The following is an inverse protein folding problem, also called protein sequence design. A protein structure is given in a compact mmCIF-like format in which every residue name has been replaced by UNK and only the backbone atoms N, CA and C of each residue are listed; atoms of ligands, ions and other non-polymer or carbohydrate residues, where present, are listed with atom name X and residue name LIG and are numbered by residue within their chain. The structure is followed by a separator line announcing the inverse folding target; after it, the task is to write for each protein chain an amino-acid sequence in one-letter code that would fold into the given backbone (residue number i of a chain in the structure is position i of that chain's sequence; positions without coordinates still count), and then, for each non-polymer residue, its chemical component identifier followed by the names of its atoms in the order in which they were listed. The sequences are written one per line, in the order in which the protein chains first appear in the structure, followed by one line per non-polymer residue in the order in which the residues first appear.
data_IF_474941308759
#
_entry.id   IF_474941308759
#
_cell.length_a   1.000
_cell.length_b   1.000
_cell.length_c   1.000
_cell.angle_alpha   90.00
_cell.angle_beta   90.00
_cell.angle_gamma   90.00
#
_symmetry.space_group_name_H-M   'P 1'
#
loop_
_entity.id
_entity.type
_entity.pdbx_description
1 polymer ?
#
# COMPACT_ATOMS: atom_id res chain seq x y z
N UNK A 1 13.04 -51.53 28.69
CA UNK A 1 12.40 -51.31 27.52
C UNK A 1 11.03 -50.17 28.04
N UNK A 2 10.97 -49.11 29.13
CA UNK A 2 10.40 -47.62 28.87
C UNK A 2 10.71 -46.59 27.97
N UNK A 3 9.47 -45.97 27.27
CA UNK A 3 10.48 -44.31 27.10
C UNK A 3 9.18 -44.15 26.12
N UNK A 4 8.11 -43.21 26.96
CA UNK A 4 7.55 -41.63 27.32
C UNK A 4 7.86 -40.80 25.96
N UNK A 5 6.99 -39.57 25.84
CA UNK A 5 5.52 -39.09 25.31
C UNK A 5 5.22 -38.23 24.50
N UNK A 6 3.86 -37.73 24.14
CA UNK A 6 3.68 -36.69 23.48
C UNK A 6 2.45 -36.13 24.34
N UNK A 7 2.76 -34.16 25.02
CA UNK A 7 2.21 -33.77 25.66
C UNK A 7 0.72 -32.90 24.22
N UNK A 8 -0.53 -32.53 25.26
CA UNK A 8 -1.33 -31.58 24.65
C UNK A 8 -1.14 -30.62 25.22
N UNK A 9 -1.48 -29.26 24.76
CA UNK A 9 -1.34 -28.03 25.38
C UNK A 9 -2.18 -26.62 24.86
N UNK A 10 -3.36 -26.78 25.40
CA UNK A 10 -4.57 -25.54 25.46
C UNK A 10 -3.81 -24.74 25.88
N UNK A 11 -4.37 -23.41 24.93
CA UNK A 11 -3.48 -22.02 25.53
C UNK A 11 -4.90 -20.93 26.92
N UNK A 12 -4.32 -21.22 27.82
CA UNK A 12 -5.15 -20.55 29.38
C UNK A 12 -5.32 -18.96 29.13
N UNK A 13 -5.86 -18.78 29.34
CA UNK A 13 -6.49 -16.99 29.54
C UNK A 13 -6.52 -16.81 31.07
N UNK A 14 -5.57 -15.82 31.42
CA UNK A 14 -5.86 -15.37 32.92
C UNK A 14 -5.47 -13.78 33.28
N UNK A 15 -6.43 -13.00 33.58
CA UNK A 15 -5.96 -11.88 33.82
C UNK A 15 -5.44 -11.83 35.37
N UNK A 16 -4.82 -10.70 35.55
CA UNK A 16 -5.14 -9.83 36.73
C UNK A 16 -3.74 -8.21 36.95
N UNK A 17 -4.17 -7.40 37.41
CA UNK A 17 -3.90 -6.83 38.21
C UNK A 17 -2.37 -5.59 38.06
N UNK A 18 -2.52 -3.89 37.79
CA UNK A 18 -1.95 -3.19 38.35
C UNK A 18 -1.07 -2.79 39.23
N UNK A 19 -0.03 -1.59 38.80
CA UNK A 19 0.46 -1.20 39.71
C UNK A 19 0.46 0.61 39.21
N UNK A 20 0.67 1.37 40.07
CA UNK A 20 0.40 2.76 39.83
C UNK A 20 1.79 3.85 40.55
N UNK A 21 2.07 4.91 40.51
CA UNK A 21 2.73 5.89 40.93
C UNK A 21 4.60 5.61 40.22
N UNK A 22 5.21 6.64 40.30
CA UNK A 22 5.46 8.14 40.62
C UNK A 22 6.05 9.03 40.12
N UNK A 23 5.66 10.40 40.24
CA UNK A 23 6.49 11.31 39.74
C UNK A 23 8.09 11.78 40.02
N UNK A 24 8.89 12.45 39.10
CA UNK A 24 9.01 14.11 39.57
C UNK A 24 9.67 14.62 37.95
N UNK A 25 9.92 15.91 38.00
CA UNK A 25 10.08 16.63 36.69
C UNK A 25 11.54 17.34 37.30
N UNK A 26 12.21 17.99 36.24
CA UNK A 26 12.87 19.12 36.14
C UNK A 26 12.89 20.32 35.04
N UNK A 27 12.52 21.25 35.04
CA UNK A 27 13.00 22.86 34.83
C UNK A 27 14.48 22.81 34.41
N UNK A 28 14.78 23.86 33.36
CA UNK A 28 14.64 24.70 32.86
C UNK A 28 15.81 25.41 32.12
N UNK A 29 15.33 26.52 30.90
CA UNK A 29 16.43 26.83 30.43
C UNK A 29 17.18 28.28 30.77
N UNK A 30 18.18 29.20 30.44
CA UNK A 30 18.54 29.52 29.24
C UNK A 30 19.93 30.19 28.84
N UNK A 31 20.65 30.24 27.93
CA UNK A 31 21.99 30.97 27.49
C UNK A 31 21.74 31.39 25.88
N UNK A 32 22.36 32.62 25.69
CA UNK A 32 22.47 33.45 24.38
C UNK A 32 24.06 33.72 23.86
N UNK A 33 24.61 34.15 23.22
CA UNK A 33 24.26 34.92 22.20
C UNK A 33 25.50 35.09 21.30
N UNK A 34 25.23 35.61 19.63
CA UNK A 34 25.95 36.12 18.77
C UNK A 34 27.00 36.01 18.22
N UNK A 35 26.80 35.93 17.12
CA UNK A 35 27.75 36.94 16.01
C UNK A 35 27.86 36.28 14.26
N UNK A 36 27.87 37.58 13.91
CA UNK A 36 27.45 37.38 12.03
C UNK A 36 28.74 37.64 11.35
N UNK A 37 28.39 36.84 9.83
CA UNK A 37 29.41 37.40 9.01
C UNK A 37 30.59 36.46 8.31
N UNK A 38 30.45 36.01 7.21
CA UNK A 38 30.98 36.60 5.80
C UNK A 38 30.59 35.59 4.82
N UNK A 39 30.39 36.07 3.62
CA UNK A 39 29.55 35.92 1.90
C UNK A 39 30.86 35.92 1.14
N UNK A 40 30.19 35.41 -0.24
CA UNK A 40 30.74 35.66 -1.75
C UNK A 40 31.99 34.28 -2.29
N UNK A 41 31.93 33.59 -3.22
CA UNK A 41 30.85 33.77 -4.30
C UNK A 41 30.81 32.56 -5.45
N UNK A 42 29.70 32.21 -5.98
CA UNK A 42 29.30 31.37 -7.30
C UNK A 42 29.84 30.85 -7.81
N UNK A 43 29.02 29.52 -8.61
CA UNK A 43 28.91 29.37 -9.74
C UNK A 43 28.30 28.47 -9.85
N UNK A 44 26.74 28.06 -10.45
CA UNK A 44 25.75 26.75 -10.62
C UNK A 44 26.17 25.99 -11.56
N UNK A 45 25.71 25.21 -11.78
CA UNK A 45 25.17 24.39 -13.14
C UNK A 45 24.54 23.43 -12.85
N UNK A 46 23.20 22.56 -13.26
CA UNK A 46 22.84 21.58 -13.88
C UNK A 46 22.81 20.65 -13.33
N UNK A 47 22.17 19.44 -12.55
CA UNK A 47 21.72 18.55 -12.26
C UNK A 47 21.00 18.16 -10.75
N UNK A 48 19.75 18.73 -10.14
CA UNK A 48 19.08 18.28 -9.33
C UNK A 48 18.74 16.67 -9.63
N UNK A 49 18.78 15.84 -9.73
CA UNK A 49 18.45 14.55 -9.40
C UNK A 49 18.50 14.37 -7.85
N UNK A 50 17.34 14.32 -7.22
CA UNK A 50 17.65 14.07 -5.71
C UNK A 50 18.58 13.51 -5.17
N UNK A 51 19.52 14.34 -4.28
CA UNK A 51 20.53 13.68 -3.52
C UNK A 51 19.95 12.35 -2.48
N UNK A 52 18.58 12.15 -2.35
CA UNK A 52 18.19 11.38 -1.75
C UNK A 52 17.43 10.20 -2.62
N UNK A 53 17.23 10.40 -3.66
CA UNK A 53 17.53 9.38 -5.05
C UNK A 53 18.95 8.40 -5.57
N UNK A 54 19.92 9.41 -5.21
CA UNK A 54 20.92 8.94 -5.66
C UNK A 54 21.70 7.88 -4.35
N UNK A 55 21.18 8.62 -2.66
CA UNK A 55 21.50 8.01 -1.77
C UNK A 55 20.83 6.47 -1.58
N UNK A 56 19.61 6.44 -2.21
CA UNK A 56 18.92 4.93 -2.27
C UNK A 56 19.27 4.05 -3.18
N UNK A 57 20.29 4.17 -4.48
CA UNK A 57 20.54 3.88 -5.53
C UNK A 57 21.96 3.54 -5.02
N UNK A 58 22.94 3.70 -4.73
CA UNK A 58 23.93 4.03 -3.82
C UNK A 58 23.74 2.53 -2.66
N UNK A 59 22.89 3.17 -1.84
CA UNK A 59 22.50 2.02 -0.99
C UNK A 59 22.61 0.90 -1.19
N UNK A 60 21.48 0.44 -2.39
CA UNK A 60 21.11 -0.88 -3.49
C UNK A 60 21.76 -1.39 -3.78
N UNK A 61 23.05 -0.81 -4.70
CA UNK A 61 24.26 -1.39 -5.18
C UNK A 61 25.48 -1.97 -4.08
N UNK A 62 25.46 -1.06 -3.02
CA UNK A 62 26.59 -1.49 -1.78
C UNK A 62 25.74 -2.73 -1.54
N UNK A 63 24.41 -3.09 -1.14
CA UNK A 63 23.64 -3.91 -0.67
C UNK A 63 23.76 -5.28 -1.29
N UNK A 64 24.16 -4.80 -2.61
CA UNK A 64 24.15 -6.02 -3.75
C UNK A 64 25.30 -6.35 -3.47
N UNK A 65 26.29 -5.41 -3.66
CA UNK A 65 27.77 -6.29 -3.77
C UNK A 65 28.14 -7.04 -2.55
N UNK A 66 27.52 -6.99 -0.91
CA UNK A 66 27.52 -7.50 0.07
C UNK A 66 27.19 -8.64 -0.08
N UNK A 67 26.09 -9.13 -0.89
CA UNK A 67 25.48 -10.36 -0.99
C UNK A 67 26.43 -11.22 -2.25
N UNK A 68 27.20 -10.63 -2.83
CA UNK A 68 28.23 -11.59 -3.29
C UNK A 68 29.59 -12.22 -2.74
N UNK A 69 29.66 -12.11 -1.74
CA UNK A 69 30.86 -12.68 -0.82
C UNK A 69 30.72 -13.35 0.11
N UNK A 70 30.82 -15.19 -0.05
CA UNK A 70 30.67 -16.24 0.86
C UNK A 70 32.33 -15.81 1.44
N UNK A 71 32.20 -16.53 2.83
CA UNK A 71 32.96 -16.22 3.95
C UNK A 71 33.88 -16.78 4.02
N UNK A 72 35.51 -15.65 4.35
CA UNK A 72 36.52 -16.36 4.87
C UNK A 72 37.54 -15.13 5.20
N UNK A 73 37.42 -14.88 6.48
CA UNK A 73 38.30 -14.52 7.74
C UNK A 73 38.93 -13.27 7.00
N UNK A 74 38.72 -12.20 8.20
CA UNK A 74 39.41 -11.16 8.69
C UNK A 74 39.19 -9.69 8.10
N UNK A 75 38.97 -8.25 8.94
CA UNK A 75 38.56 -7.01 8.10
C UNK A 75 39.98 -6.29 8.16
N UNK A 76 39.96 -6.34 6.13
CA UNK A 76 40.61 -4.95 5.83
C UNK A 76 39.80 -4.02 5.84
N UNK A 77 40.23 -2.81 6.13
CA UNK A 77 39.80 -1.97 6.02
C UNK A 77 40.30 -1.14 4.50
N UNK A 78 39.04 -1.27 3.63
CA UNK A 78 39.10 -0.31 2.16
C UNK A 78 39.41 0.92 2.78
N UNK A 79 40.20 1.06 1.37
CA UNK A 79 40.64 2.98 1.47
C UNK A 79 40.03 3.21 0.33
N UNK A 80 39.36 4.77 0.74
CA UNK A 80 38.99 5.42 0.14
C UNK A 80 38.72 5.44 -1.69
N UNK A 81 40.67 5.31 -2.30
CA UNK A 81 40.35 5.60 -3.48
C UNK A 81 39.90 3.88 -4.37
N UNK A 82 39.41 3.08 -3.95
CA UNK A 82 39.44 2.12 -4.18
C UNK A 82 37.65 2.61 -5.06
N UNK A 83 37.19 3.12 -3.89
CA UNK A 83 35.40 3.45 -4.43
C UNK A 83 35.68 4.57 -5.48
N UNK A 84 37.00 5.36 -5.37
CA UNK A 84 36.69 6.31 -6.94
C UNK A 84 36.58 6.01 -8.30
N UNK A 85 37.65 4.77 -7.98
CA UNK A 85 38.00 4.16 -9.63
C UNK A 85 36.56 3.32 -10.09
N UNK A 86 36.01 2.77 -9.05
CA UNK A 86 34.77 2.15 -9.44
C UNK A 86 33.28 3.06 -9.95
N UNK A 87 33.63 4.03 -9.02
CA UNK A 87 32.52 5.40 -9.97
C UNK A 87 32.76 5.48 -11.34
N UNK A 88 34.04 5.78 -11.59
CA UNK A 88 34.86 6.30 -12.49
C UNK A 88 34.49 5.14 -14.26
N UNK A 89 34.70 4.00 -13.78
CA UNK A 89 34.46 3.07 -14.70
C UNK A 89 33.28 2.80 -15.30
N UNK A 90 32.21 3.41 -14.56
CA UNK A 90 30.94 3.21 -14.79
C UNK A 90 30.07 3.79 -15.92
N UNK A 91 31.04 4.70 -16.15
CA UNK A 91 30.81 6.29 -17.04
C UNK A 91 30.66 6.04 -18.13
N UNK A 92 31.57 5.19 -18.37
CA UNK A 92 31.62 4.52 -20.28
C UNK A 92 31.83 3.34 -20.43
N UNK A 93 30.44 2.89 -20.59
CA UNK A 93 30.18 1.73 -22.12
C UNK A 93 28.69 2.65 -22.42
N UNK A 94 28.39 2.81 -24.02
CA UNK A 94 27.51 2.93 -24.72
C UNK A 94 26.16 1.77 -24.31
N UNK A 95 25.31 1.88 -24.10
CA UNK A 95 24.27 0.49 -24.41
C UNK A 95 23.10 1.07 -23.72
N UNK A 96 22.10 2.44 -23.93
CA UNK A 96 20.98 2.41 -24.58
C UNK A 96 20.61 3.49 -25.32
N UNK A 97 20.68 2.66 -27.03
CA UNK A 97 19.91 3.30 -27.64
C UNK A 97 18.91 2.20 -28.89
N UNK A 98 18.67 1.80 -28.02
CA UNK A 98 16.94 0.99 -29.10
C UNK A 98 16.19 0.49 -27.71
N UNK A 99 15.14 1.54 -28.07
CA UNK A 99 13.79 1.30 -28.15
C UNK A 99 12.66 2.57 -28.64
N UNK A 100 12.88 3.58 -29.18
CA UNK A 100 12.11 4.30 -29.58
C UNK A 100 11.68 4.60 -31.14
N UNK A 101 11.48 3.18 -31.88
CA UNK A 101 11.24 3.80 -33.27
C UNK A 101 9.52 3.43 -33.61
N UNK A 102 8.66 4.02 -33.60
CA UNK A 102 7.14 3.78 -34.12
C UNK A 102 6.56 4.93 -34.30
N UNK A 103 6.91 5.92 -35.18
CA UNK A 103 5.75 7.19 -35.47
C UNK A 103 4.78 6.35 -36.10
N UNK A 104 3.47 6.91 -36.51
CA UNK A 104 2.59 7.89 -36.63
C UNK A 104 0.82 7.52 -36.39
N UNK A 105 0.59 8.50 -35.63
CA UNK A 105 -0.69 9.33 -36.32
C UNK A 105 -0.53 10.50 -35.62
N UNK A 106 -1.00 11.71 -36.80
CA UNK A 106 -1.01 13.09 -36.33
C UNK A 106 -2.13 13.66 -36.26
N UNK A 107 -2.66 13.72 -35.48
CA UNK A 107 -3.85 15.44 -35.35
C UNK A 107 -3.49 16.30 -34.47
N UNK A 108 -3.33 17.40 -34.95
CA UNK A 108 -3.54 18.68 -34.27
C UNK A 108 -2.88 19.21 -32.93
N UNK A 109 -2.47 19.64 -32.63
CA UNK A 109 -1.91 20.53 -31.06
C UNK A 109 -2.40 21.93 -31.48
N UNK A 110 -3.55 23.16 -31.05
CA UNK A 110 -3.37 24.01 -30.80
C UNK A 110 -2.22 24.85 -29.73
N UNK A 111 -1.54 25.26 -30.72
CA UNK A 111 -0.89 26.79 -30.48
C UNK A 111 -1.67 27.16 -29.13
N UNK A 112 -1.47 27.11 -27.96
CA UNK A 112 -1.73 28.20 -26.74
C UNK A 112 0.29 29.21 -26.67
N UNK A 113 -0.40 30.26 -27.65
CA UNK A 113 0.96 31.20 -27.57
C UNK A 113 1.06 31.81 -25.65
N UNK A 114 2.32 31.13 -24.85
CA UNK A 114 3.05 31.60 -23.80
C UNK A 114 3.37 33.09 -24.10
N UNK A 115 2.62 34.08 -23.91
CA UNK A 115 3.38 35.45 -23.62
C UNK A 115 3.93 35.60 -21.98
N UNK A 116 5.80 35.63 -22.75
CA UNK A 116 6.49 35.70 -21.79
C UNK A 116 6.30 36.69 -20.80
N UNK A 117 5.95 36.91 -19.56
CA UNK A 117 5.60 37.34 -18.67
C UNK A 117 7.42 38.74 -18.39
N UNK A 118 7.11 39.48 -18.46
CA UNK A 118 8.77 40.38 -17.78
C UNK A 118 9.18 39.69 -16.40
N UNK A 119 10.41 39.81 -16.60
CA UNK A 119 10.81 39.67 -14.98
C UNK A 119 10.32 40.36 -13.69
N UNK A 120 9.67 40.20 -12.82
CA UNK A 120 9.08 40.85 -12.07
C UNK A 120 10.17 41.05 -10.81
N UNK A 121 10.75 42.08 -10.25
CA UNK A 121 11.68 42.11 -9.71
C UNK A 121 11.32 41.33 -8.06
N UNK A 122 12.15 40.50 -7.51
CA UNK A 122 12.10 40.24 -5.99
C UNK A 122 10.95 40.08 -5.31
N UNK A 123 9.77 39.76 -6.19
CA UNK A 123 8.85 39.10 -5.01
C UNK A 123 9.48 37.81 -4.32
N UNK A 124 9.40 37.47 -3.05
CA UNK A 124 10.23 36.20 -2.04
C UNK A 124 8.77 35.24 -2.66
N UNK A 125 8.41 34.44 -3.94
CA UNK A 125 7.35 33.39 -3.77
C UNK A 125 7.48 32.64 -2.42
N UNK A 126 6.82 32.84 -1.85
CA UNK A 126 6.22 31.72 -0.66
C UNK A 126 5.89 30.51 -1.23
N UNK A 127 6.02 29.47 -0.58
CA UNK A 127 6.00 28.07 -0.87
C UNK A 127 4.41 28.16 -0.78
N UNK A 128 3.58 28.80 -0.28
CA UNK A 128 2.23 28.69 -0.58
C UNK A 128 1.61 29.66 -1.67
N UNK A 129 2.17 30.02 -2.58
CA UNK A 129 1.65 30.62 -4.32
C UNK A 129 1.50 30.04 -4.30
N UNK A 130 1.45 28.59 -4.59
CA UNK A 130 0.98 27.96 -5.44
C UNK A 130 -0.55 27.36 -5.43
N UNK A 131 -1.30 28.09 -3.74
CA UNK A 131 -2.48 27.74 -3.81
C UNK A 131 -3.75 28.41 -3.93
N UNK A 132 -5.29 28.01 -4.64
CA UNK A 132 -5.93 29.21 -4.88
C UNK A 132 -6.21 29.46 -4.12
N UNK A 133 -6.31 31.23 -3.81
CA UNK A 133 -7.05 32.31 -3.84
C UNK A 133 -8.19 31.87 -2.97
N UNK A 134 -8.92 31.65 -1.73
CA UNK A 134 -9.85 31.12 -0.93
C UNK A 134 -10.32 29.69 -0.83
N UNK A 135 -9.14 29.04 -0.77
CA UNK A 135 -8.87 27.13 -0.83
C UNK A 135 -8.57 26.97 0.51
N UNK A 136 -9.31 26.29 1.20
CA UNK A 136 -10.49 25.04 0.81
C UNK A 136 -12.09 26.64 1.18
N UNK A 137 -12.82 25.97 0.04
CA UNK A 137 -14.17 27.03 -0.29
C UNK A 137 -15.06 26.62 0.76
N UNK A 138 -15.81 27.63 1.13
CA UNK A 138 -16.62 27.84 2.05
C UNK A 138 -17.80 26.09 2.19
N UNK A 139 -17.91 25.49 3.46
CA UNK A 139 -18.85 24.90 3.23
C UNK A 139 -20.40 24.96 3.38
N UNK A 140 -20.66 23.55 2.90
CA UNK A 140 -21.79 23.96 2.53
C UNK A 140 -23.25 23.09 3.14
N UNK A 141 -24.22 22.79 3.28
CA UNK A 141 -25.46 22.55 3.98
C UNK A 141 -25.08 20.95 4.06
N UNK A 142 -24.40 20.18 3.25
CA UNK A 142 -23.80 18.45 2.88
C UNK A 142 -22.47 18.49 2.77
N UNK A 143 -21.53 19.66 2.57
CA UNK A 143 -20.17 19.29 2.38
C UNK A 143 -19.27 20.04 2.91
N UNK A 144 -18.32 19.48 3.93
CA UNK A 144 -17.28 20.43 4.72
C UNK A 144 -16.05 20.16 4.54
N UNK A 145 -14.96 20.98 4.00
CA UNK A 145 -13.41 20.75 2.99
C UNK A 145 -12.61 21.33 4.08
N UNK A 146 -11.61 20.48 4.28
CA UNK A 146 -10.53 20.16 5.50
C UNK A 146 -9.23 20.47 5.07
N UNK A 147 -8.33 21.28 4.62
CA UNK A 147 -6.68 21.29 3.89
C UNK A 147 -6.42 21.02 5.05
N UNK A 148 -4.75 20.06 3.97
CA UNK A 148 -4.35 19.72 4.91
C UNK A 148 -2.82 19.80 4.14
N UNK A 149 -1.82 20.32 4.72
CA UNK A 149 -0.60 20.71 3.69
C UNK A 149 0.70 20.80 4.80
N UNK A 150 1.78 19.70 4.57
CA UNK A 150 2.72 19.75 5.52
C UNK A 150 4.15 20.55 5.80
N UNK A 151 3.60 21.62 4.61
CA UNK A 151 4.74 23.22 4.36
C UNK A 151 3.76 24.17 5.30
N UNK A 152 2.56 23.91 6.29
CA UNK A 152 1.78 25.19 6.78
C UNK A 152 1.12 25.78 5.96
N UNK A 153 0.60 25.46 4.61
CA UNK A 153 0.14 26.52 3.79
C UNK A 153 -1.67 26.39 4.20
N UNK A 154 -2.06 25.66 4.83
CA UNK A 154 -3.62 24.91 5.32
C UNK A 154 -3.76 25.12 7.21
N UNK A 155 -4.63 24.78 7.04
CA UNK A 155 -5.21 24.74 8.18
C UNK A 155 -4.68 24.10 9.04
N UNK A 156 -4.49 22.37 8.18
CA UNK A 156 -3.67 21.43 9.47
C UNK A 156 -2.30 21.44 8.42
N UNK A 157 -1.11 21.07 9.41
CA UNK A 157 0.15 20.20 9.10
C UNK A 157 -0.28 18.57 8.88
N UNK A 158 -0.83 18.02 9.65
CA UNK A 158 -0.90 16.57 9.64
C UNK A 158 -2.45 15.75 9.11
N UNK A 159 -2.43 15.09 8.66
CA UNK A 159 -3.96 14.34 8.39
C UNK A 159 -4.70 13.88 9.99
N UNK A 160 -4.30 13.46 10.69
CA UNK A 160 -5.03 13.09 11.54
C UNK A 160 -5.57 14.24 12.55
N UNK A 161 -4.66 15.40 12.71
CA UNK A 161 -5.19 16.66 13.12
C UNK A 161 -6.98 17.13 12.40
N UNK A 162 -6.91 17.02 11.24
CA UNK A 162 -7.79 17.15 10.56
C UNK A 162 -9.26 16.44 10.46
N UNK A 163 -8.45 15.05 10.94
CA UNK A 163 -9.71 13.83 11.05
C UNK A 163 -10.05 13.99 12.49
N UNK A 164 -9.36 14.89 13.30
CA UNK A 164 -9.76 15.10 14.88
C UNK A 164 -10.81 15.80 14.57
N UNK A 165 -10.82 17.01 13.76
CA UNK A 165 -11.00 18.08 13.24
C UNK A 165 -13.01 18.15 13.14
N UNK A 166 -12.94 17.20 12.56
CA UNK A 166 -14.29 15.91 12.00
C UNK A 166 -15.49 16.62 12.91
N UNK A 167 -16.81 16.66 13.45
CA UNK A 167 -17.44 16.34 13.96
C UNK A 167 -18.13 15.03 14.28
N UNK A 168 -17.72 14.80 15.34
CA UNK A 168 -18.61 13.59 15.58
C UNK A 168 -20.07 13.23 15.21
N UNK A 169 -20.29 12.26 13.96
CA UNK A 169 -21.56 11.63 13.88
C UNK A 169 -21.96 13.13 12.80
N UNK A 170 -20.80 13.55 12.23
CA UNK A 170 -21.22 14.41 10.86
C UNK A 170 -22.11 13.76 10.15
N UNK A 171 -23.52 14.75 9.62
CA UNK A 171 -24.18 14.43 8.41
C UNK A 171 -23.55 14.80 6.87
N UNK A 172 -22.59 15.73 7.09
CA UNK A 172 -21.83 16.02 5.88
C UNK A 172 -20.94 15.32 5.59
N UNK A 173 -20.67 14.91 4.13
CA UNK A 173 -19.54 14.60 3.94
C UNK A 173 -18.01 15.56 4.28
N UNK A 174 -16.99 14.81 5.29
CA UNK A 174 -15.96 15.81 5.44
C UNK A 174 -14.81 15.66 4.36
N UNK A 175 -14.78 16.45 3.61
CA UNK A 175 -13.42 16.51 2.46
C UNK A 175 -12.07 16.58 2.94
N UNK A 176 -11.22 16.01 3.80
CA UNK A 176 -9.59 16.14 3.97
C UNK A 176 -9.10 16.06 2.62
N UNK A 177 -9.14 17.16 2.38
CA UNK A 177 -8.22 17.50 1.17
C UNK A 177 -6.57 17.50 1.84
N UNK A 178 -5.59 16.66 1.09
CA UNK A 178 -4.25 16.31 1.34
C UNK A 178 -3.51 16.55 0.02
N UNK A 179 -2.51 17.54 0.43
CA UNK A 179 -1.65 18.14 -1.01
C UNK A 179 -0.48 16.99 -1.00
N UNK A 180 0.07 17.35 -2.29
CA UNK A 180 1.46 16.84 -2.77
C UNK A 180 2.27 16.95 -1.60
N UNK A 181 2.60 15.56 -0.60
CA UNK A 181 3.47 15.07 -0.24
C UNK A 181 3.50 14.00 0.70
N UNK A 182 4.74 13.40 1.02
CA UNK A 182 4.66 12.28 2.45
C UNK A 182 4.55 12.97 3.95
N UNK A 183 3.74 12.36 4.22
CA UNK A 183 2.74 12.36 5.81
C UNK A 183 3.62 11.22 6.21
N UNK A 184 4.27 11.69 7.16
CA UNK A 184 4.52 9.99 7.60
C UNK A 184 4.37 10.42 9.53
N UNK A 185 3.30 9.63 9.78
CA UNK A 185 2.39 9.58 10.44
C UNK A 185 0.92 8.56 10.85
N UNK A 186 0.89 8.19 12.19
CA UNK A 186 -0.51 7.08 12.33
C UNK A 186 -1.68 7.69 12.17
N UNK A 187 -2.89 7.42 11.46
CA UNK A 187 -3.95 7.84 11.07
C UNK A 187 -5.09 6.96 11.30
N UNK A 188 -5.89 7.46 12.19
CA UNK A 188 -7.20 6.50 12.89
C UNK A 188 -8.20 7.32 12.60
N UNK A 189 -9.28 6.74 12.01
CA UNK A 189 -10.58 7.49 10.83
C UNK A 189 -11.53 6.23 12.30
N UNK A 190 -11.97 7.29 13.18
CA UNK A 190 -12.78 6.20 14.14
C UNK A 190 -14.31 6.09 13.66
N UNK A 191 -14.88 5.30 14.17
CA UNK A 191 -16.42 4.71 13.74
C UNK A 191 -17.33 5.92 13.60
N UNK A 192 -17.07 6.69 14.93
CA UNK A 192 -17.92 8.01 15.32
C UNK A 192 -17.71 8.90 14.61
N UNK A 193 -16.93 9.22 13.12
CA UNK A 193 -17.02 10.14 12.77
C UNK A 193 -16.62 9.60 10.92
N UNK A 194 -18.37 9.25 10.75
CA UNK A 194 -18.57 8.99 9.48
C UNK A 194 -18.71 9.63 8.15
N UNK A 195 -18.68 9.47 7.07
CA UNK A 195 -18.57 10.40 5.84
C UNK A 195 -17.55 11.23 5.38
N UNK A 196 -16.37 10.39 6.26
CA UNK A 196 -14.73 11.07 5.76
C UNK A 196 -14.64 10.61 4.48
N UNK A 197 -13.85 11.53 3.37
CA UNK A 197 -13.27 11.55 2.20
C UNK A 197 -11.84 12.20 2.62
N UNK A 198 -10.72 11.33 1.73
CA UNK A 198 -9.26 11.79 1.75
C UNK A 198 -9.09 11.87 0.90
N UNK A 199 -9.13 13.09 0.10
CA UNK A 199 -8.83 13.55 -1.25
C UNK A 199 -7.40 13.85 -1.54
N UNK A 200 -6.58 13.12 -2.49
CA UNK A 200 -4.57 13.31 -2.52
C UNK A 200 -4.70 14.01 -3.95
N UNK A 201 -3.59 14.16 -4.53
CA UNK A 201 -3.19 14.63 -5.72
C UNK A 201 -2.75 13.91 -6.56
N UNK A 202 -2.86 12.86 -6.36
CA UNK A 202 -2.19 11.75 -6.88
C UNK A 202 -1.45 10.13 -6.15
N UNK A 203 -1.81 9.52 -6.61
CA UNK A 203 -1.13 7.94 -5.59
C UNK A 203 0.33 8.41 -5.82
N UNK A 204 1.04 8.64 -6.82
CA UNK A 204 2.35 9.12 -6.57
C UNK A 204 2.78 10.32 -6.35
N UNK A 205 2.62 11.08 -5.63
CA UNK A 205 2.52 12.42 -4.85
C UNK A 205 1.82 12.47 -4.04
N UNK A 206 0.92 12.26 -3.08
CA UNK A 206 0.53 12.31 -1.61
C UNK A 206 0.33 10.96 -1.03
N UNK A 207 1.41 10.90 0.14
CA UNK A 207 1.09 9.55 0.76
C UNK A 207 1.10 9.64 2.46
N UNK A 208 0.36 8.46 2.90
CA UNK A 208 0.25 8.86 4.39
C UNK A 208 1.34 7.20 4.61
N UNK A 209 2.30 7.54 5.64
CA UNK A 209 3.42 6.61 5.74
C UNK A 209 3.50 6.22 7.21
N UNK A 210 3.55 4.68 7.67
CA UNK A 210 4.19 4.81 9.07
C UNK A 210 5.28 3.21 9.01
N UNK A 211 5.31 2.48 9.48
CA UNK A 211 6.52 1.35 9.73
C UNK A 211 6.40 0.54 10.58
N UNK A 212 5.07 0.21 11.52
CA UNK A 212 4.51 -0.14 12.45
C UNK A 212 4.89 -2.22 11.56
N UNK A 213 5.48 -2.92 12.58
CA UNK A 213 4.88 -4.26 12.46
C UNK A 213 4.36 -4.75 13.06
N UNK A 214 3.92 -6.29 13.51
CA UNK A 214 3.02 -6.56 14.09
C UNK A 214 3.72 -7.03 15.55
N UNK A 215 5.10 -6.89 15.40
CA UNK A 215 6.33 -7.40 16.55
C UNK A 215 5.73 -5.59 17.48
N UNK A 216 6.07 -4.65 16.56
CA UNK A 216 6.91 -3.52 17.40
C UNK A 216 4.70 -2.85 17.60
N UNK A 217 3.76 -3.41 17.08
CA UNK A 217 2.57 -2.90 17.66
C UNK A 217 1.72 -3.85 18.21
N UNK A 218 2.24 -4.79 19.06
CA UNK A 218 1.60 -6.04 19.63
C UNK A 218 0.12 -6.93 18.91
N UNK A 219 0.85 -6.87 17.43
CA UNK A 219 -0.43 -7.62 16.51
C UNK A 219 -0.26 -7.11 15.31
N UNK A 220 -0.64 -7.63 14.30
CA UNK A 220 -1.11 -7.43 12.51
C UNK A 220 -2.01 -6.11 12.84
N UNK A 221 -2.97 -6.66 13.22
CA UNK A 221 -4.33 -5.34 13.10
C UNK A 221 -3.67 -4.20 13.94
N UNK A 222 -2.51 -3.80 14.53
CA UNK A 222 -2.38 -2.55 14.95
C UNK A 222 -1.31 -2.21 14.35
N UNK A 223 -0.51 -2.59 13.54
CA UNK A 223 0.48 -2.13 12.37
C UNK A 223 0.09 -1.50 11.32
N UNK A 224 -1.54 -1.20 11.33
CA UNK A 224 -1.80 0.14 10.57
C UNK A 224 -1.32 1.10 10.72
N UNK A 225 -0.69 1.82 9.28
CA UNK A 225 -0.27 2.81 8.83
C UNK A 225 -1.58 4.20 9.59
N UNK A 226 -2.62 3.31 8.31
CA UNK A 226 -3.89 4.44 8.55
C UNK A 226 -5.37 3.18 8.85
N UNK A 227 -5.87 3.23 9.66
CA UNK A 227 -6.81 2.53 10.41
C UNK A 227 -8.25 2.95 10.56
N UNK A 228 -9.02 2.48 9.59
CA UNK A 228 -10.88 3.09 8.91
C UNK A 228 -11.33 2.17 9.74
N UNK A 229 -11.95 3.01 11.15
CA UNK A 229 -12.98 1.99 11.11
C UNK A 229 -14.59 2.78 10.76
N UNK A 230 -14.96 3.60 10.20
CA UNK A 230 -15.75 5.12 9.83
C UNK A 230 -16.46 4.22 8.63
N UNK A 231 -17.60 4.03 9.06
CA UNK A 231 -18.60 4.26 7.80
C UNK A 231 -18.69 4.74 6.41
N UNK A 232 -18.48 4.61 5.46
CA UNK A 232 -19.06 5.74 4.38
C UNK A 232 -17.64 6.28 4.09
N UNK A 233 -16.45 5.60 4.38
CA UNK A 233 -15.36 6.27 4.08
C UNK A 233 -14.94 6.34 2.41
N UNK A 234 -14.14 7.52 2.29
CA UNK A 234 -13.81 7.56 1.05
C UNK A 234 -12.40 7.94 0.99
N UNK A 235 -12.14 7.22 0.00
CA UNK A 235 -10.18 7.78 -0.51
C UNK A 235 -10.26 7.81 -1.92
N UNK A 236 -9.22 9.21 -2.32
CA UNK A 236 -9.23 8.97 -3.77
C UNK A 236 -7.74 9.90 -4.06
N UNK A 237 -7.20 9.07 -4.74
CA UNK A 237 -5.67 9.73 -5.44
C UNK A 237 -4.68 9.80 -4.35
N UNK A 238 -4.72 8.67 -3.49
CA UNK A 238 -3.84 8.82 -2.39
C UNK A 238 -2.92 7.78 -1.73
N UNK A 239 -2.20 7.21 -1.10
CA UNK A 239 -1.74 6.27 -1.09
C UNK A 239 -1.20 5.83 0.51
N UNK A 240 -1.59 4.70 0.62
CA UNK A 240 -1.13 4.03 2.05
C UNK A 240 0.51 3.41 1.87
N UNK A 241 1.10 3.50 3.06
CA UNK A 241 2.24 2.69 2.71
C UNK A 241 2.28 1.99 4.38
N UNK A 242 3.22 1.55 4.14
CA UNK A 242 3.80 0.54 5.22
C UNK A 242 5.63 0.39 4.59
N UNK A 243 6.19 0.97 5.20
CA UNK A 243 7.70 1.21 4.87
C UNK A 243 8.70 0.07 6.17
N UNK A 244 7.86 -0.69 7.02
CA UNK A 244 8.71 -1.48 7.42
C UNK A 244 9.81 -2.12 6.73
N UNK A 245 11.05 -2.93 7.40
CA UNK A 245 11.85 -3.53 6.63
C UNK A 245 11.03 -5.27 6.24
N UNK A 246 11.23 -5.20 4.63
CA UNK A 246 10.65 -6.57 3.96
C UNK A 246 11.28 -7.79 4.99
N UNK A 247 10.51 -8.21 5.56
CA UNK A 247 11.13 -9.90 6.23
C UNK A 247 11.22 -10.91 5.05
N UNK A 248 12.33 -11.94 5.55
CA UNK A 248 12.57 -12.88 4.84
C UNK A 248 10.76 -13.77 5.23
N UNK A 249 10.92 -14.91 4.44
CA UNK A 249 9.87 -16.02 5.00
C UNK A 249 9.88 -16.34 6.10
N UNK A 250 8.86 -16.31 6.68
CA UNK A 250 8.60 -17.01 8.13
C UNK A 250 9.16 -16.47 8.93
N UNK A 251 9.42 -15.28 8.80
CA UNK A 251 9.62 -14.34 10.39
C UNK A 251 8.41 -13.82 11.36
N UNK A 252 8.83 -14.25 12.61
CA UNK A 252 7.51 -14.00 13.33
C UNK A 252 7.41 -12.51 13.33
N UNK A 253 6.27 -12.21 13.32
CA UNK A 253 6.02 -10.32 13.91
C UNK A 253 6.49 -9.99 12.78
N UNK A 254 6.82 -10.19 11.53
CA UNK A 254 7.24 -8.97 10.51
C UNK A 254 5.80 -8.36 9.74
N UNK A 255 4.57 -8.56 9.95
CA UNK A 255 3.54 -8.56 9.54
C UNK A 255 3.59 -6.69 9.18
N UNK A 256 3.32 -6.54 8.59
CA UNK A 256 3.21 -4.95 8.16
C UNK A 256 1.90 -4.29 7.47
N UNK A 257 0.84 -3.44 7.91
CA UNK A 257 -0.06 -3.24 6.88
C UNK A 257 -0.10 -2.25 6.86
N UNK A 258 -0.34 -1.60 5.18
CA UNK A 258 -0.47 -0.21 4.97
C UNK A 258 -1.70 0.18 5.79
N UNK A 259 -3.01 -0.27 5.21
CA UNK A 259 -4.23 0.42 5.65
C UNK A 259 -5.12 -1.10 6.35
N UNK A 260 -5.92 -0.58 7.30
CA UNK A 260 -6.77 -1.74 7.57
C UNK A 260 -8.29 -1.46 7.91
N UNK A 261 -9.06 -1.75 7.27
CA UNK A 261 -10.60 -0.90 6.67
C UNK A 261 -11.78 -2.47 7.34
N UNK A 262 -12.46 -1.65 8.27
CA UNK A 262 -13.08 -2.31 8.59
C UNK A 262 -14.58 -1.59 9.63
N UNK A 263 -14.80 -0.05 8.87
CA UNK A 263 -15.84 0.25 8.62
C UNK A 263 -16.98 0.00 7.28
N UNK A 264 -18.18 -0.20 7.10
CA UNK A 264 -18.87 -0.68 5.98
C UNK A 264 -19.14 0.49 5.04
N UNK A 265 -19.54 0.38 3.52
CA UNK A 265 -19.12 0.87 2.76
C UNK A 265 -18.27 2.02 2.36
N UNK A 266 -16.71 1.26 2.28
CA UNK A 266 -15.87 2.48 2.05
C UNK A 266 -15.09 1.96 0.60
N UNK A 267 -14.86 2.87 -0.26
CA UNK A 267 -14.69 2.90 -1.55
C UNK A 267 -13.53 4.21 -1.85
N UNK A 268 -12.70 3.37 -3.16
CA UNK A 268 -10.78 3.74 -2.91
C UNK A 268 -11.00 3.80 -4.64
N UNK A 269 -10.57 5.28 -5.04
CA UNK A 269 -10.51 5.40 -6.77
C UNK A 269 -9.22 5.63 -7.20
N UNK A 270 -8.31 5.33 -7.49
CA UNK A 270 -7.01 5.75 -8.22
C UNK A 270 -5.72 5.87 -6.71
N UNK A 271 -6.20 4.92 -5.70
CA UNK A 271 -5.71 4.73 -4.45
C UNK A 271 -4.66 4.02 -5.18
N UNK A 272 -3.28 3.88 -4.19
CA UNK A 272 -1.75 3.41 -4.00
C UNK A 272 -1.84 2.82 -2.33
N UNK A 273 -1.62 1.73 -2.39
CA UNK A 273 -1.65 0.79 -1.21
C UNK A 273 -0.20 -0.37 -1.27
N UNK A 274 0.55 0.07 -0.41
CA UNK A 274 2.14 -0.25 -0.81
C UNK A 274 2.79 -0.87 0.97
N UNK A 275 3.18 -1.96 0.66
CA UNK A 275 3.55 -3.33 1.84
C UNK A 275 4.54 -4.07 1.29
N UNK A 276 4.63 -5.10 2.44
CA UNK A 276 5.35 -6.17 1.89
C UNK A 276 3.73 -7.30 2.78
N UNK A 277 4.09 -7.79 3.68
CA UNK A 277 3.45 -8.81 3.64
C UNK A 277 2.11 -8.19 4.72
N UNK A 278 1.03 -8.74 4.40
CA UNK A 278 -0.25 -7.97 5.07
C UNK A 278 -0.59 -6.43 4.43
N UNK A 279 0.03 -6.04 3.66
CA UNK A 279 -0.20 -4.77 2.56
C UNK A 279 -1.89 -4.10 3.16
N UNK A 280 -2.95 -5.24 2.55
CA UNK A 280 -3.93 -4.51 2.75
C UNK A 280 -4.99 -4.99 3.52
N UNK A 281 -5.07 -4.97 4.84
CA UNK A 281 -6.04 -5.21 5.90
C UNK A 281 -7.60 -4.91 5.57
N UNK A 282 -8.30 -5.75 4.44
CA UNK A 282 -9.23 -5.98 4.48
C UNK A 282 -10.54 -6.67 5.08
N UNK A 283 -10.80 -5.89 6.20
CA UNK A 283 -11.12 -6.90 7.44
C UNK A 283 -12.23 -6.68 7.35
N UNK A 284 -13.56 -6.11 7.31
CA UNK A 284 -14.59 -6.34 7.44
C UNK A 284 -15.68 -5.00 7.16
N UNK A 285 -16.81 -5.76 6.54
CA UNK A 285 -17.66 -4.21 5.49
C UNK A 285 -17.50 -4.67 4.01
N UNK A 286 -18.61 -4.11 3.17
CA UNK A 286 -18.60 -3.81 2.06
C UNK A 286 -17.83 -2.52 1.23
N UNK A 287 -16.69 -3.09 0.40
CA UNK A 287 -16.00 -2.79 -0.03
C UNK A 287 -15.56 -2.26 -1.47
N UNK A 288 -15.57 -1.69 -2.31
CA UNK A 288 -15.04 -1.17 -2.98
C UNK A 288 -13.69 -0.44 -3.93
N UNK A 289 -13.28 -1.15 -4.74
CA UNK A 289 -11.46 -0.28 -4.99
C UNK A 289 -12.10 -0.11 -6.45
N UNK A 290 -11.62 0.71 -7.05
CA UNK A 290 -11.37 1.01 -8.57
C UNK A 290 -10.03 1.87 -8.74
N UNK A 291 -9.57 0.92 -9.64
CA UNK A 291 -8.58 1.32 -10.62
C UNK A 291 -7.26 1.82 -9.77
N UNK A 292 -7.20 1.20 -8.49
CA UNK A 292 -6.31 1.32 -7.72
C UNK A 292 -4.75 0.36 -7.97
N UNK A 293 -3.73 0.79 -7.53
CA UNK A 293 -2.69 -0.12 -7.48
C UNK A 293 -2.27 -0.73 -5.90
N UNK A 294 -2.17 -1.53 -6.13
CA UNK A 294 -1.93 -2.22 -4.49
C UNK A 294 -0.36 -3.38 -4.82
N UNK A 295 0.19 -3.06 -4.03
CA UNK A 295 1.94 -3.99 -3.86
C UNK A 295 1.96 -4.82 -2.68
N UNK A 296 2.09 -6.24 -2.61
CA UNK A 296 3.16 -6.50 -1.53
C UNK A 296 3.60 -8.21 -1.97
N UNK A 297 3.54 -8.84 -1.27
CA UNK A 297 4.20 -10.31 -1.15
C UNK A 297 3.39 -11.01 -0.41
N UNK A 298 3.67 -11.57 0.23
CA UNK A 298 2.60 -12.39 1.57
C UNK A 298 1.74 -12.18 2.11
N UNK A 299 0.19 -12.69 1.53
CA UNK A 299 -1.33 -12.44 2.02
C UNK A 299 -1.49 -10.97 2.01
N UNK A 300 -0.88 -9.85 0.96
CA UNK A 300 -1.08 -8.28 0.98
C UNK A 300 -2.45 -7.66 0.45
N UNK A 301 -3.38 -9.15 -0.08
CA UNK A 301 -5.15 -8.84 0.28
C UNK A 301 -6.16 -10.06 1.12
N UNK A 302 -6.08 -9.45 2.57
CA UNK A 302 -6.24 -10.48 3.37
C UNK A 302 -7.37 -9.60 4.39
N UNK A 303 -8.34 -10.54 4.90
CA UNK A 303 -9.50 -10.28 5.79
C UNK A 303 -10.31 -11.34 5.18
N UNK A 304 -11.97 -10.19 5.93
CA UNK A 304 -12.88 -11.12 5.94
C UNK A 304 -14.02 -9.85 4.92
N UNK A 305 -13.65 -8.85 4.76
CA UNK A 305 -14.58 -8.22 3.51
C UNK A 305 -15.80 -9.10 2.54
N UNK A 306 -16.43 -8.15 2.19
CA UNK A 306 -17.18 -8.54 0.97
C UNK A 306 -16.74 -7.19 -0.17
N UNK A 307 -15.74 -7.45 -1.23
CA UNK A 307 -15.18 -6.20 -1.59
C UNK A 307 -15.05 -6.51 -3.24
N UNK A 308 -15.42 -5.73 -4.20
CA UNK A 308 -14.65 -5.87 -5.52
C UNK A 308 -13.90 -4.69 -5.62
N UNK A 309 -13.11 -5.55 -6.04
CA UNK A 309 -11.37 -4.54 -6.83
C UNK A 309 -12.00 -5.24 -8.77
N UNK A 310 -12.42 -3.40 -8.86
CA UNK A 310 -12.46 -3.13 -10.28
C UNK A 310 -10.99 -2.39 -11.19
N UNK A 311 -10.80 -3.08 -12.18
CA UNK A 311 -9.98 -2.16 -13.05
C UNK A 311 -8.81 -2.10 -12.24
N UNK A 312 -8.46 -3.28 -11.74
CA UNK A 312 -6.96 -3.02 -10.10
C UNK A 312 -5.37 -3.05 -10.50
N UNK A 313 -4.57 -2.61 -10.83
CA UNK A 313 -3.25 -3.28 -10.71
C UNK A 313 -2.51 -4.13 -9.51
N UNK A 314 -2.37 -5.49 -9.62
CA UNK A 314 -1.87 -6.05 -8.61
C UNK A 314 -0.21 -6.96 -8.38
N UNK A 315 0.52 -6.27 -7.62
CA UNK A 315 1.72 -6.61 -8.15
C UNK A 315 2.09 -7.16 -7.07
N UNK A 316 2.43 -8.27 -7.34
CA UNK A 316 3.61 -8.93 -6.45
C UNK A 316 4.97 -8.38 -6.28
N UNK A 317 6.01 -8.48 -5.09
CA UNK A 317 6.73 -7.97 -4.60
C UNK A 317 7.53 -9.22 -4.45
N UNK A 318 7.30 -10.35 -4.04
CA UNK A 318 7.88 -11.99 -3.58
C UNK A 318 9.12 -12.15 -4.41
N UNK A 319 10.22 -12.78 -3.39
CA UNK A 319 11.10 -12.74 -3.98
C UNK A 319 11.42 -13.86 -5.06
N UNK A 320 11.96 -13.35 -6.63
CA UNK A 320 12.53 -14.33 -7.59
C UNK A 320 12.68 -16.01 -6.81
N UNK A 321 12.34 -16.85 -7.44
CA UNK A 321 12.53 -18.79 -7.10
C UNK A 321 13.59 -18.73 -8.34
N UNK A 322 14.57 -19.60 -7.80
CA UNK A 322 15.40 -20.37 -8.79
C UNK A 322 14.81 -21.01 -9.91
N UNK A 323 15.25 -21.49 -10.72
CA UNK A 323 14.29 -21.73 -12.33
C UNK A 323 14.28 -23.44 -11.69
N UNK A 324 12.94 -23.76 -12.12
CA UNK A 324 12.71 -25.14 -11.02
C UNK A 324 12.11 -25.50 -9.89
N UNK A 325 12.87 -24.43 -9.58
CA UNK A 325 12.09 -24.72 -7.81
C UNK A 325 10.21 -24.57 -7.77
N UNK A 326 9.88 -25.20 -6.76
CA UNK A 326 8.65 -25.20 -6.73
C UNK A 326 8.17 -24.56 -5.13
N UNK A 327 9.26 -23.84 -4.93
CA UNK A 327 8.62 -22.76 -3.58
C UNK A 327 7.84 -21.52 -3.71
N UNK A 328 7.31 -21.26 -2.76
CA UNK A 328 6.04 -20.37 -2.91
C UNK A 328 6.50 -19.24 -1.96
N UNK A 329 6.79 -17.96 -2.57
CA UNK A 329 7.44 -16.92 -1.59
C UNK A 329 6.24 -15.64 -1.67
N UNK A 330 4.64 -16.12 -1.90
CA UNK A 330 4.13 -14.89 -1.83
C UNK A 330 2.54 -15.50 -1.94
N UNK A 331 1.39 -14.80 -1.60
CA UNK A 331 0.17 -15.39 -1.68
C UNK A 331 -0.69 -13.50 -2.27
N UNK A 332 -1.45 -13.53 -3.12
CA UNK A 332 -2.08 -12.13 -3.50
C UNK A 332 -2.89 -11.64 -2.30
N UNK A 333 -3.82 -13.43 -2.22
CA UNK A 333 -5.31 -13.25 -1.08
C UNK A 333 -4.86 -14.25 0.34
N UNK A 334 -5.51 -13.72 1.30
CA UNK A 334 -5.37 -14.19 2.51
C UNK A 334 -7.26 -14.39 2.98
N UNK A 335 -8.10 -14.96 1.83
CA UNK A 335 -9.78 -14.73 2.24
C UNK A 335 -9.98 -15.43 4.14
N UNK A 336 -10.38 -14.84 4.51
CA UNK A 336 -10.86 -14.94 6.22
C UNK A 336 -12.41 -15.44 6.50
N UNK A 337 -13.03 -15.93 5.61
CA UNK A 337 -14.44 -16.25 5.53
C UNK A 337 -14.73 -17.22 6.54
N UNK A 338 -15.62 -17.32 7.63
CA UNK A 338 -15.19 -18.62 8.86
C UNK A 338 -16.43 -19.43 8.67
N UNK A 339 -17.30 -19.00 7.84
CA UNK A 339 -19.33 -20.16 7.61
C UNK A 339 -19.55 -19.66 6.33
N UNK A 340 -20.02 -20.68 6.23
CA UNK A 340 -21.56 -20.43 4.60
C UNK A 340 -22.09 -19.30 5.61
N UNK A 341 -22.65 -19.29 6.45
CA UNK A 341 -23.93 -18.12 6.38
C UNK A 341 -22.99 -16.52 6.35
N UNK A 342 -21.98 -16.23 6.20
CA UNK A 342 -21.45 -15.28 6.18
C UNK A 342 -21.56 -15.34 4.54
N UNK A 343 -21.54 -13.75 3.90
CA UNK A 343 -22.05 -13.12 3.03
C UNK A 343 -20.78 -12.52 2.35
N UNK A 344 -19.14 -12.83 3.02
CA UNK A 344 -17.94 -11.78 2.32
C UNK A 344 -17.39 -12.42 1.24
N UNK A 345 -16.42 -12.10 0.66
CA UNK A 345 -15.54 -12.43 -0.41
C UNK A 345 -14.35 -11.57 -0.85
N UNK A 346 -13.78 -11.62 -1.65
CA UNK A 346 -13.00 -11.10 -2.54
C UNK A 346 -13.07 -11.05 -4.36
N UNK A 347 -13.90 -10.23 -4.54
CA UNK A 347 -13.30 -10.30 -6.30
C UNK A 347 -12.74 -9.43 -6.86
N UNK A 348 -12.01 -10.07 -7.83
CA UNK A 348 -11.55 -9.07 -8.69
C UNK A 348 -11.98 -9.39 -10.19
N UNK A 349 -12.38 -7.75 -10.87
CA UNK A 349 -12.99 -7.92 -12.45
C UNK A 349 -11.96 -6.95 -13.01
N UNK A 350 -12.03 -7.22 -14.23
CA UNK A 350 -11.14 -6.43 -14.97
C UNK A 350 -9.57 -6.29 -14.23
N UNK A 351 -9.01 -6.79 -13.49
CA UNK A 351 -8.03 -6.68 -13.00
C UNK A 351 -6.56 -7.22 -13.93
N UNK A 352 -5.35 -6.68 -13.36
CA UNK A 352 -4.10 -7.57 -13.69
C UNK A 352 -3.51 -8.19 -12.77
N UNK A 353 -2.95 -8.95 -12.67
CA UNK A 353 -2.04 -9.75 -11.79
C UNK A 353 -0.52 -10.15 -12.14
N UNK A 354 0.03 -9.29 -11.60
CA UNK A 354 1.83 -9.11 -12.19
C UNK A 354 2.96 -9.06 -10.99
N UNK A 355 4.16 -8.74 -11.37
CA UNK A 355 5.01 -8.47 -10.61
C UNK A 355 6.26 -9.73 -10.44
N UNK A 356 6.89 -9.92 -9.67
CA UNK A 356 8.21 -10.78 -9.23
C UNK A 356 7.78 -11.99 -8.71
N UNK A 357 8.60 -13.46 -8.14
CA UNK A 357 8.33 -14.04 -7.40
C UNK A 357 7.63 -15.39 -8.31
N UNK A 358 7.43 -16.45 -7.23
CA UNK A 358 5.86 -17.49 -7.62
C UNK A 358 5.19 -17.57 -6.57
N UNK A 359 3.94 -17.10 -6.99
CA UNK A 359 2.99 -16.63 -6.13
C UNK A 359 1.74 -17.40 -5.89
N UNK A 360 1.00 -17.71 -5.22
CA UNK A 360 -0.89 -18.15 -5.24
C UNK A 360 -1.47 -17.38 -5.90
N UNK A 361 -2.44 -17.18 -6.33
CA UNK A 361 -3.95 -16.26 -6.09
C UNK A 361 -4.24 -16.53 -5.10
N UNK A 362 -4.24 -17.07 -4.29
CA UNK A 362 -4.73 -16.94 -2.56
C UNK A 362 -4.32 -18.58 -1.94
N UNK A 363 -4.39 -17.94 -0.50
CA UNK A 363 -4.50 -19.43 1.47
C UNK A 363 -5.55 -19.13 1.34
N UNK A 364 -5.99 -20.05 2.18
CA UNK A 364 -7.79 -20.27 2.62
C UNK A 364 -7.25 -19.81 4.48
N UNK A 365 -7.07 -18.44 4.46
CA UNK A 365 -6.78 -18.12 6.03
C UNK A 365 -8.23 -18.67 6.94
N UNK A 366 -9.23 -18.60 6.04
CA UNK A 366 -10.71 -19.29 7.19
C UNK A 366 -10.83 -20.29 6.51
N UNK A 367 -12.05 -21.47 7.01
CA UNK A 367 -12.47 -22.91 6.45
C UNK A 367 -13.63 -22.31 5.06
N UNK A 368 -14.03 -21.56 4.87
CA UNK A 368 -15.11 -20.89 4.05
C UNK A 368 -14.33 -19.96 2.80
N UNK A 369 -13.31 -19.40 3.35
CA UNK A 369 -12.40 -18.69 2.19
C UNK A 369 -13.06 -18.69 0.49
N UNK A 370 -13.47 -17.55 0.12
CA UNK A 370 -14.19 -17.37 -1.08
C UNK A 370 -13.31 -16.08 -1.74
N UNK A 371 -13.02 -16.34 -2.85
CA UNK A 371 -12.09 -15.68 -3.60
C UNK A 371 -12.33 -16.03 -5.10
N UNK A 372 -12.78 -14.77 -6.14
CA UNK A 372 -13.38 -14.97 -7.21
C UNK A 372 -12.12 -14.03 -8.33
N UNK A 373 -11.87 -14.57 -9.54
CA UNK A 373 -11.08 -13.54 -10.33
C UNK A 373 -11.53 -13.44 -11.74
N UNK A 374 -11.92 -12.64 -12.18
CA UNK A 374 -12.66 -12.58 -13.51
C UNK A 374 -12.40 -11.88 -14.02
N UNK A 375 -12.32 -11.94 -15.88
CA UNK A 375 -11.70 -11.32 -16.88
C UNK A 375 -10.15 -10.57 -16.52
N UNK A 376 -9.32 -11.41 -15.79
CA UNK A 376 -7.91 -10.86 -14.94
C UNK A 376 -6.74 -11.00 -15.77
N UNK A 377 -6.49 -10.93 -15.99
CA UNK A 377 -5.21 -10.93 -17.21
C UNK A 377 -3.76 -11.39 -15.91
N UNK A 378 -3.07 -12.55 -16.02
CA UNK A 378 -2.01 -13.19 -15.02
C UNK A 378 -1.20 -13.43 -16.02
N UNK A 379 0.56 -12.53 -15.27
CA UNK A 379 1.54 -13.12 -15.71
C UNK A 379 1.98 -14.33 -14.98
N UNK A 380 3.20 -14.90 -15.38
CA UNK A 380 3.61 -16.26 -15.21
C UNK A 380 4.36 -16.48 -13.77
N UNK A 381 4.00 -15.23 -12.76
CA UNK A 381 4.17 -15.28 -11.66
C UNK A 381 3.60 -16.00 -10.67
N UNK A 382 2.48 -16.64 -11.31
CA UNK A 382 1.35 -17.98 -10.52
C UNK A 382 1.87 -18.91 -10.59
N UNK A 383 1.54 -19.52 -9.46
CA UNK A 383 2.13 -21.16 -9.85
C UNK A 383 1.17 -22.01 -10.32
N UNK A 384 1.59 -22.91 -11.32
CA UNK A 384 0.03 -23.63 -11.92
C UNK A 384 -0.51 -24.21 -10.94
N UNK A 385 -0.46 -24.92 -9.47
CA UNK A 385 -1.52 -24.95 -8.59
C UNK A 385 -2.43 -23.80 -8.04
N UNK A 386 -1.89 -22.88 -8.52
CA UNK A 386 -2.60 -21.46 -8.23
C UNK A 386 -3.01 -21.29 -7.22
N UNK A 387 -3.45 -22.02 -6.12
CA UNK A 387 -4.18 -21.83 -4.47
C UNK A 387 -3.67 -22.64 -3.73
N UNK A 388 -4.08 -22.43 -2.37
CA UNK A 388 -3.23 -23.05 -1.20
C UNK A 388 -4.50 -22.91 -0.19
N UNK A 389 -5.13 -24.64 -0.36
CA UNK A 389 -5.85 -24.82 1.23
C UNK A 389 -5.63 -24.57 2.19
N UNK A 390 -4.45 -23.90 2.98
CA UNK A 390 -3.84 -24.13 4.08
C UNK A 390 -2.77 -24.81 4.27
N UNK A 391 -3.22 -25.89 3.55
CA UNK A 391 -2.36 -27.16 3.48
C UNK A 391 -3.49 -28.14 4.64
N UNK A 392 -4.89 -27.60 4.43
CA UNK A 392 -5.88 -28.69 5.22
C UNK A 392 -6.87 -29.01 4.11
N UNK A 393 -7.28 -29.95 3.90
CA UNK A 393 -7.63 -30.68 2.81
C UNK A 393 -9.18 -30.64 3.32
N UNK A 394 -9.70 -30.56 4.42
CA UNK A 394 -10.87 -30.24 4.98
C UNK A 394 -11.59 -29.28 4.77
N UNK A 395 -10.95 -28.43 4.30
CA UNK A 395 -11.42 -27.03 3.56
C UNK A 395 -12.05 -27.26 1.94
N UNK A 396 -11.16 -28.39 1.21
CA UNK A 396 -11.69 -28.21 -0.16
C UNK A 396 -13.24 -27.99 -0.63
N UNK A 397 -13.86 -28.43 0.40
CA UNK A 397 -15.16 -28.45 0.17
C UNK A 397 -16.10 -27.30 0.87
N UNK A 398 -15.06 -26.74 1.45
CA UNK A 398 -16.44 -25.35 1.38
C UNK A 398 -15.49 -23.90 1.51
N UNK A 399 -14.12 -23.97 0.82
CA UNK A 399 -13.79 -22.79 -0.04
C UNK A 399 -14.62 -22.79 -1.36
N UNK A 400 -14.34 -21.61 -1.73
CA UNK A 400 -14.52 -21.12 -3.68
C UNK A 400 -13.90 -20.44 -3.63
N UNK A 401 -12.92 -20.60 -4.61
CA UNK A 401 -11.63 -20.34 -5.02
C UNK A 401 -12.44 -20.66 -7.00
N UNK A 402 -12.75 -19.49 -7.08
CA UNK A 402 -12.94 -19.50 -8.93
C UNK A 402 -12.42 -18.73 -9.72
N UNK A 403 -12.50 -19.06 -11.27
CA UNK A 403 -11.87 -18.17 -12.29
C UNK A 403 -12.31 -18.21 -13.32
N UNK A 404 -12.67 -16.84 -13.65
CA UNK A 404 -14.23 -16.44 -15.10
C UNK A 404 -13.21 -15.94 -15.85
N UNK A 405 -12.71 -16.49 -17.05
CA UNK A 405 -12.33 -15.82 -18.38
C UNK A 405 -10.81 -14.84 -18.15
N UNK A 406 -10.09 -15.76 -17.28
CA UNK A 406 -9.13 -14.86 -17.13
C UNK A 406 -7.95 -15.29 -18.38
N UNK A 407 -6.85 -14.49 -18.27
CA UNK A 407 -5.91 -14.50 -19.53
C UNK A 407 -4.22 -14.05 -19.14
N UNK A 408 -3.39 -14.58 -20.06
CA UNK A 408 -1.78 -14.46 -20.03
C UNK A 408 -1.41 -15.57 -19.46
N UNK A 409 -0.06 -15.80 -19.55
CA UNK A 409 0.68 -17.21 -18.99
C UNK A 409 0.47 -17.73 -17.84
N UNK A 410 0.26 -16.87 -16.55
CA UNK A 410 -0.25 -17.40 -15.49
C UNK A 410 -2.23 -18.25 -15.41
N UNK A 411 -2.81 -17.98 -16.20
CA UNK A 411 -4.14 -17.95 -16.23
C UNK A 411 -4.15 -19.41 -16.48
N UNK A 412 -3.28 -20.39 -17.10
CA UNK A 412 -3.68 -21.74 -17.63
C UNK A 412 -3.85 -22.80 -15.77
N UNK A 413 -5.58 -22.98 -16.14
CA UNK A 413 -5.95 -23.71 -15.26
C UNK A 413 -5.71 -25.32 -15.38
N UNK A 414 -4.64 -25.98 -16.10
CA UNK A 414 -4.66 -27.48 -16.38
C UNK A 414 -4.32 -27.95 -15.40
N UNK A 415 -3.11 -27.03 -14.28
CA UNK A 415 -2.53 -27.60 -13.39
C UNK A 415 -3.19 -26.96 -11.85
N UNK A 416 -4.23 -26.33 -11.82
CA UNK A 416 -4.68 -25.86 -10.19
C UNK A 416 -5.21 -26.96 -9.76
N UNK A 417 -5.18 -26.78 -8.67
CA UNK A 417 -5.71 -27.40 -7.18
C UNK A 417 -7.35 -28.20 -7.93
N UNK A 418 -7.30 -29.17 -7.51
CA UNK A 418 -8.62 -29.94 -7.72
C UNK A 418 -9.73 -29.25 -7.43
N UNK A 419 -10.02 -28.39 -6.00
CA UNK A 419 -11.20 -27.66 -5.60
C UNK A 419 -11.65 -26.48 -6.09
N UNK A 420 -10.81 -25.99 -7.12
CA UNK A 420 -10.61 -24.47 -7.90
C UNK A 420 -11.85 -25.06 -9.43
N UNK A 421 -12.55 -23.49 -8.79
CA UNK A 421 -13.86 -23.71 -9.70
C UNK A 421 -13.42 -22.58 -11.08
N UNK A 422 -13.43 -23.54 -12.49
CA UNK A 422 -13.93 -22.77 -13.56
C UNK A 422 -15.13 -22.09 -13.55
N UNK A 423 -15.21 -21.14 -13.85
CA UNK A 423 -16.72 -20.48 -13.64
C UNK A 423 -17.32 -20.58 -15.00
N UNK A 424 -18.56 -21.40 -14.82
CA UNK A 424 -19.36 -20.55 -16.32
C UNK A 424 -19.91 -19.25 -16.34
N UNK A 425 -20.54 -18.25 -17.28
CA UNK A 425 -21.61 -17.37 -17.91
C UNK A 425 -22.19 -17.30 -16.37
N UNK A 426 -23.20 -18.19 -16.17
CA UNK A 426 -24.18 -18.22 -15.18
C UNK A 426 -23.71 -18.01 -13.35
N UNK A 427 -22.38 -19.10 -13.59
CA UNK A 427 -21.96 -19.18 -12.16
C UNK A 427 -21.02 -17.91 -11.78
N UNK A 428 -20.28 -17.15 -12.22
CA UNK A 428 -19.46 -16.21 -12.73
C UNK A 428 -20.75 -14.31 -12.25
N UNK A 429 -21.65 -14.30 -13.20
CA UNK A 429 -22.91 -13.65 -12.95
C UNK A 429 -22.92 -12.68 -11.73
N UNK A 430 -23.39 -13.26 -10.52
CA UNK A 430 -23.34 -12.58 -9.41
C UNK A 430 -22.35 -12.05 -8.81
N UNK A 431 -20.98 -12.34 -9.29
CA UNK A 431 -19.76 -11.74 -8.74
C UNK A 431 -19.45 -10.41 -9.71
N UNK A 432 -20.22 -10.35 -10.85
CA UNK A 432 -19.42 -9.20 -12.30
C UNK A 432 -19.78 -7.83 -12.17
N UNK A 433 -20.49 -7.81 -11.18
CA UNK A 433 -20.78 -6.42 -10.99
C UNK A 433 -21.18 -5.82 -9.83
N UNK A 434 -21.15 -4.21 -9.31
CA UNK A 434 -21.64 -3.67 -8.22
C UNK A 434 -22.60 -3.85 -7.07
N UNK A 435 -23.63 -5.23 -7.59
CA UNK A 435 -24.92 -5.73 -6.90
C UNK A 435 -24.06 -6.41 -5.98
N UNK A 436 -22.52 -7.12 -6.31
CA UNK A 436 -21.80 -8.29 -5.26
C UNK A 436 -21.44 -7.36 -3.83
N UNK A 437 -21.78 -6.11 -4.00
CA UNK A 437 -21.25 -5.46 -2.77
C UNK A 437 -22.58 -4.74 -2.30
N UNK A 438 -23.67 -5.05 -3.09
CA UNK A 438 -24.91 -3.81 -2.99
C UNK A 438 -24.70 -2.23 -3.13
N UNK A 439 -23.76 -2.57 -4.19
CA UNK A 439 -23.38 -1.18 -4.50
C UNK A 439 -24.04 0.05 -5.57
N UNK A 440 -25.08 -0.73 -5.70
CA UNK A 440 -26.33 0.30 -6.17
C UNK A 440 -27.15 0.75 -5.05
N UNK A 441 -26.83 0.40 -4.01
CA UNK A 441 -27.58 1.24 -2.71
C UNK A 441 -26.52 2.38 -1.75
N UNK A 442 -25.53 2.34 -2.07
CA UNK A 442 -24.38 3.26 -1.35
C UNK A 442 -23.31 3.83 -2.44
N UNK A 443 -23.00 3.51 -3.49
CA UNK A 443 -22.07 3.80 -4.25
C UNK A 443 -23.14 5.03 -5.28
N UNK A 444 -24.44 5.30 -5.26
CA UNK A 444 -24.75 6.38 -6.02
C UNK A 444 -24.31 7.75 -5.92
N UNK A 445 -24.00 8.00 -4.97
CA UNK A 445 -23.58 9.60 -4.57
C UNK A 445 -22.15 9.55 -5.39
N UNK A 446 -21.45 9.11 -5.68
CA UNK A 446 -20.22 9.09 -6.02
C UNK A 446 -19.50 8.25 -7.09
N UNK A 447 -20.47 7.19 -7.89
CA UNK A 447 -20.64 7.08 -9.50
C UNK A 447 -20.99 8.56 -10.43
#
# INVERSE_FOLDING_TARGET
MPSNPFPSSACLCSHFLSFKYLFFPFSSLPGSSDTEKTKKERKMNLKSISLTFLVAILAILVSKHFMSSTPNNNPQIISLKYLIDVCLTTFSSPIISSLISLKFISRHHHHHHHHKKKPDGGKNVSICDDFPPNFPPPDTDTTSILCVDRNGCCNFTTVQAAVDAVSNSSQKRNIIWINVGIYYEKVIVPIIKPNITFQGQGFTSTAIVWNDTANSSHGTFYSGSVQVFSDNFIAKNISFMNVAPIPGPGYMGAQAVAIRIAGDQAAFWGCGFFGAQDTLHDDKGRHYFKQCYIQGSIDFIFGNARSLYEDCQVVSMANPVAAGSKSIDGSVTAHGRTSKDENTGFVFVNCTVGGTGRVWLGRAWRPFSRVVFASTTMSDIIAPEGWNDFNDPTRDQSIFYGEYNCTGPGANMSKRAPYVQRLNDTQAAPFLNLSFIDGDQWLQPFL
#
